data_IF_147025196274
#
_entry.id   IF_147025196274
#
_cell.length_a   1.000
_cell.length_b   1.000
_cell.length_c   1.000
_cell.angle_alpha   90.00
_cell.angle_beta   90.00
_cell.angle_gamma   90.00
#
_symmetry.space_group_name_H-M   'P 1'
#
loop_
_entity.id
_entity.type
_entity.pdbx_description
1 polymer ?
#
# COMPACT_ATOMS: atom_id res chain seq x y z
N UNK A 1 -26.67 -8.35 36.35
CA UNK A 1 -25.35 -8.84 36.11
C UNK A 1 -23.95 -8.09 35.99
N UNK A 2 -23.12 -8.21 36.76
CA UNK A 2 -21.56 -7.96 36.98
C UNK A 2 -20.74 -8.60 35.80
N UNK A 3 -20.03 -8.44 35.20
CA UNK A 3 -19.31 -8.97 34.08
C UNK A 3 -17.89 -8.90 34.57
N UNK A 4 -17.39 -9.53 35.31
CA UNK A 4 -15.87 -9.60 35.65
C UNK A 4 -14.81 -9.91 34.38
N UNK A 5 -14.09 -8.44 34.44
CA UNK A 5 -13.10 -8.63 33.45
C UNK A 5 -12.18 -9.66 33.56
N UNK A 6 -12.02 -10.67 33.10
CA UNK A 6 -10.85 -11.82 32.84
C UNK A 6 -9.61 -11.32 32.48
N UNK A 7 -8.60 -11.30 33.21
CA UNK A 7 -7.25 -10.96 32.99
C UNK A 7 -6.19 -11.33 32.16
N UNK A 8 -6.57 -11.67 30.75
CA UNK A 8 -5.22 -11.96 29.78
C UNK A 8 -3.74 -12.21 30.17
N UNK A 9 -3.42 -13.19 31.09
CA UNK A 9 -2.34 -13.52 31.06
C UNK A 9 -1.50 -13.89 30.27
N UNK A 10 -0.75 -13.07 29.83
CA UNK A 10 0.16 -12.90 28.19
C UNK A 10 1.02 -14.01 28.67
N UNK A 11 0.90 -15.28 28.41
CA UNK A 11 1.65 -16.42 28.59
C UNK A 11 2.53 -16.26 27.27
N UNK A 12 3.71 -16.27 27.02
CA UNK A 12 4.60 -16.36 25.69
C UNK A 12 4.74 -18.48 25.68
N UNK A 13 3.61 -19.02 24.88
CA UNK A 13 3.89 -19.68 24.30
C UNK A 13 5.56 -19.58 23.47
N UNK A 14 6.62 -20.14 23.44
CA UNK A 14 7.19 -20.34 22.09
C UNK A 14 6.80 -22.15 21.72
N UNK A 15 6.18 -21.43 20.87
CA UNK A 15 5.68 -22.54 19.64
C UNK A 15 6.85 -22.33 18.91
N UNK A 16 8.08 -23.49 18.35
CA UNK A 16 8.58 -23.79 17.44
C UNK A 16 7.87 -23.98 16.15
N UNK A 17 6.75 -22.83 16.21
CA UNK A 17 6.01 -23.03 14.64
C UNK A 17 7.09 -22.07 13.37
N UNK A 18 7.36 -23.19 12.60
CA UNK A 18 7.82 -22.56 11.77
C UNK A 18 7.30 -21.49 10.85
N UNK A 19 8.23 -20.37 10.72
CA UNK A 19 7.52 -19.24 10.37
C UNK A 19 7.10 -19.26 9.10
N UNK A 20 5.83 -19.42 9.21
CA UNK A 20 4.83 -19.55 8.04
C UNK A 20 4.79 -17.56 6.82
N UNK A 21 5.25 -17.94 6.12
CA UNK A 21 5.22 -16.94 5.33
C UNK A 21 4.18 -15.52 5.60
N UNK A 22 4.14 -15.09 6.59
CA UNK A 22 3.41 -14.27 7.21
C UNK A 22 3.06 -12.60 6.34
N UNK A 23 1.72 -12.20 5.80
CA UNK A 23 1.53 -11.09 5.29
C UNK A 23 0.61 -10.51 6.25
N UNK A 24 1.34 -8.71 6.90
CA UNK A 24 0.87 -8.46 7.76
C UNK A 24 0.77 -6.57 7.66
N UNK A 25 -0.33 -6.19 8.32
CA UNK A 25 -0.38 -4.70 8.67
C UNK A 25 0.11 -4.74 10.07
N UNK A 26 1.40 -3.76 10.30
CA UNK A 26 1.58 -3.46 11.33
C UNK A 26 1.61 -1.80 11.90
N UNK A 27 1.34 -1.13 12.79
CA UNK A 27 1.98 -0.03 13.08
C UNK A 27 3.23 0.01 13.96
N UNK A 28 4.19 0.64 13.09
CA UNK A 28 5.66 0.97 13.39
C UNK A 28 5.59 2.87 13.93
N UNK A 29 5.91 2.89 14.78
CA UNK A 29 6.09 3.95 15.84
C UNK A 29 4.03 4.97 15.09
N UNK A 30 4.37 6.20 13.95
CA UNK A 30 3.15 6.71 14.15
C UNK A 30 2.77 6.23 12.43
N UNK A 31 3.49 5.25 11.80
CA UNK A 31 3.48 4.74 10.35
C UNK A 31 2.57 3.54 10.53
N UNK A 32 1.52 3.45 9.38
CA UNK A 32 1.12 1.63 9.04
C UNK A 32 2.27 1.20 7.84
N UNK A 33 2.88 -0.08 8.23
CA UNK A 33 3.54 -0.49 7.52
C UNK A 33 3.01 -2.01 6.98
N UNK A 34 3.41 -2.42 5.88
CA UNK A 34 3.09 -3.57 5.35
C UNK A 34 4.29 -4.55 4.99
N UNK A 35 4.28 -5.76 5.38
CA UNK A 35 5.21 -6.72 5.80
C UNK A 35 4.96 -7.95 5.69
N UNK A 36 5.94 -8.61 4.38
CA UNK A 36 5.85 -9.96 4.26
C UNK A 36 7.19 -10.56 4.77
N UNK A 37 6.98 -11.69 5.18
CA UNK A 37 8.04 -12.38 5.54
C UNK A 37 8.99 -11.59 6.59
N UNK A 38 8.64 -10.58 7.74
CA UNK A 38 9.29 -9.59 8.29
C UNK A 38 10.35 -8.82 7.55
N UNK A 39 9.40 -8.35 6.08
CA UNK A 39 10.77 -7.24 5.54
C UNK A 39 8.97 -6.44 5.02
N UNK A 40 9.61 -5.20 5.30
CA UNK A 40 8.50 -4.10 4.54
C UNK A 40 8.86 -3.83 3.06
N UNK A 41 7.38 -4.00 2.85
CA UNK A 41 7.16 -4.07 0.95
C UNK A 41 6.22 -2.50 1.04
N UNK A 42 5.62 -1.80 1.95
CA UNK A 42 5.09 -0.77 1.47
C UNK A 42 4.90 -0.33 3.09
N UNK A 43 4.96 1.84 3.12
CA UNK A 43 4.44 2.45 4.49
C UNK A 43 4.00 3.21 3.89
N UNK A 44 3.24 3.67 5.14
CA UNK A 44 2.19 5.20 5.09
C UNK A 44 2.35 5.54 6.00
N UNK A 45 3.64 7.25 5.74
CA UNK A 45 3.75 7.54 6.97
C UNK A 45 2.75 8.44 7.28
N UNK A 46 3.08 8.81 9.07
CA UNK A 46 2.23 9.97 9.40
C UNK A 46 1.93 11.01 8.97
N UNK A 47 2.54 11.28 7.59
CA UNK A 47 2.62 13.43 6.97
C UNK A 47 1.86 12.67 5.25
N UNK A 48 1.22 11.28 5.10
CA UNK A 48 0.98 11.08 3.95
C UNK A 48 1.33 10.46 2.72
N UNK A 49 2.80 9.86 3.09
CA UNK A 49 3.19 9.77 2.01
C UNK A 49 3.29 8.11 2.57
N UNK A 50 2.93 7.90 0.52
CA UNK A 50 3.32 6.02 0.58
C UNK A 50 4.66 6.21 0.00
N UNK A 51 5.40 5.21 0.49
CA UNK A 51 6.66 4.50 0.17
C UNK A 51 6.36 3.20 0.08
N UNK A 52 6.80 2.68 -1.05
CA UNK A 52 7.11 1.32 -1.83
C UNK A 52 8.16 0.99 -1.85
N UNK A 53 8.74 0.04 -1.32
CA UNK A 53 10.18 -0.41 -1.44
C UNK A 53 10.51 -1.04 -2.67
N UNK A 54 9.75 -1.58 -3.53
CA UNK A 54 9.68 -2.03 -4.49
C UNK A 54 9.09 -1.17 -5.91
N UNK A 55 8.74 -2.14 -6.62
CA UNK A 55 7.69 -1.28 -8.00
C UNK A 55 6.27 -1.62 -8.13
N UNK A 56 5.96 -0.24 -7.77
CA UNK A 56 3.97 -0.19 -8.17
C UNK A 56 3.69 -0.62 -9.70
N UNK A 57 3.03 -1.62 -9.63
CA UNK A 57 2.41 -1.65 -10.83
C UNK A 57 1.21 -1.03 -11.46
N UNK A 58 0.96 -0.48 -12.13
CA UNK A 58 -0.32 0.60 -12.58
C UNK A 58 -0.71 -0.13 -13.52
N UNK A 59 -2.36 -0.43 -14.00
CA UNK A 59 -3.38 -0.80 -14.54
C UNK A 59 -3.28 0.22 -15.66
N UNK A 60 -3.67 -0.56 -16.68
CA UNK A 60 -4.28 0.51 -17.80
C UNK A 60 -5.97 0.77 -17.84
N UNK A 61 -6.45 1.84 -17.97
CA UNK A 61 -7.74 2.21 -17.66
C UNK A 61 -8.36 3.10 -19.17
N UNK A 62 -9.62 2.74 -19.38
CA UNK A 62 -10.46 2.92 -20.48
C UNK A 62 -11.21 4.28 -20.25
N UNK A 63 -10.81 4.59 -18.66
CA UNK A 63 -11.60 6.20 -18.19
C UNK A 63 -10.90 7.05 -19.48
N UNK A 64 -11.75 8.44 -19.68
CA UNK A 64 -11.93 9.89 -20.26
C UNK A 64 -10.84 10.35 -18.92
N UNK A 65 -9.81 10.95 -19.02
CA UNK A 65 -9.24 11.91 -18.47
C UNK A 65 -10.43 13.15 -18.27
N UNK A 66 -10.64 13.77 -17.14
CA UNK A 66 -11.64 14.79 -16.93
C UNK A 66 -11.32 15.23 -15.40
N UNK A 67 -12.03 16.03 -14.97
CA UNK A 67 -11.79 16.64 -13.40
C UNK A 67 -12.12 15.59 -12.91
N UNK A 68 -13.02 14.61 -13.27
CA UNK A 68 -13.74 14.02 -12.39
C UNK A 68 -12.27 12.01 -12.12
N UNK A 69 -11.40 12.31 -12.58
CA UNK A 69 -9.92 11.70 -12.47
C UNK A 69 -8.48 12.41 -12.63
N UNK A 70 -8.54 13.48 -11.93
CA UNK A 70 -7.79 14.14 -12.39
C UNK A 70 -6.58 13.73 -11.14
N UNK A 71 -5.58 13.62 -11.04
CA UNK A 71 -3.91 13.36 -10.70
C UNK A 71 -4.27 11.72 -10.45
N UNK A 72 -5.00 10.98 -11.34
CA UNK A 72 -4.92 9.41 -11.33
C UNK A 72 -3.63 9.12 -12.27
N UNK A 73 -2.76 7.97 -11.70
CA UNK A 73 -2.30 7.41 -12.27
C UNK A 73 -2.24 6.27 -13.13
N UNK A 74 -2.27 5.93 -14.50
CA UNK A 74 -2.38 4.85 -15.14
C UNK A 74 -1.51 4.14 -16.03
N UNK A 75 -1.29 2.90 -16.52
CA UNK A 75 -0.19 2.57 -17.77
C UNK A 75 -1.12 2.90 -19.51
N UNK A 76 -0.50 3.22 -19.90
CA UNK A 76 -1.06 3.41 -21.64
C UNK A 76 -0.55 2.01 -21.85
N UNK A 77 -1.73 1.18 -22.45
CA UNK A 77 -1.18 -0.20 -22.64
C UNK A 77 -1.05 -0.24 -24.10
N UNK A 78 -1.16 1.07 -24.51
CA UNK A 78 -1.21 0.97 -26.26
C UNK A 78 0.75 1.98 -26.51
N UNK A 79 0.74 3.05 -25.74
CA UNK A 79 2.00 4.36 -25.86
C UNK A 79 3.04 3.42 -25.16
N UNK A 80 2.43 2.49 -24.09
CA UNK A 80 3.47 1.56 -23.18
C UNK A 80 4.17 2.49 -22.18
N UNK A 81 3.66 3.48 -22.26
CA UNK A 81 4.00 4.58 -20.68
C UNK A 81 3.03 4.81 -19.65
N UNK A 82 3.60 4.95 -18.52
CA UNK A 82 2.87 5.49 -17.68
C UNK A 82 2.17 7.38 -18.02
N UNK A 83 0.99 7.00 -17.42
CA UNK A 83 0.57 8.84 -17.83
C UNK A 83 -0.19 9.08 -16.60
N UNK A 84 -0.33 10.78 -16.25
CA UNK A 84 -1.07 11.22 -15.69
C UNK A 84 -1.90 12.17 -15.90
N UNK A 85 -3.26 11.73 -15.25
CA UNK A 85 -4.67 12.74 -15.86
C UNK A 85 -4.62 14.15 -14.73
N UNK A 86 -4.58 15.19 -16.19
CA UNK A 86 -4.23 16.45 -15.55
C UNK A 86 -5.43 17.31 -15.91
N UNK A 87 -6.84 16.21 -15.57
CA UNK A 87 -8.04 17.14 -15.48
C UNK A 87 -8.72 17.36 -16.78
N UNK A 88 -8.04 17.01 -18.06
CA UNK A 88 -8.44 17.17 -19.35
C UNK A 88 -7.44 16.11 -20.11
N UNK A 89 -6.21 15.92 -20.34
CA UNK A 89 -5.91 14.72 -21.21
C UNK A 89 -4.42 13.90 -20.27
N UNK A 90 -4.36 12.83 -20.95
CA UNK A 90 -3.41 12.08 -20.16
C UNK A 90 -2.21 12.40 -20.57
N UNK A 91 -0.91 12.55 -19.82
CA UNK A 91 -0.06 13.25 -20.16
C UNK A 91 1.09 12.39 -19.86
N UNK A 92 1.73 11.55 -20.47
CA UNK A 92 3.28 11.01 -20.60
C UNK A 92 3.81 11.37 -19.48
N UNK A 93 4.16 10.70 -18.54
CA UNK A 93 5.57 10.72 -17.91
C UNK A 93 6.63 10.11 -18.01
N UNK A 94 7.19 11.08 -19.25
CA UNK A 94 8.23 11.06 -19.81
C UNK A 94 9.65 11.83 -19.18
N UNK A 95 10.47 10.85 -18.94
CA UNK A 95 11.94 12.00 -17.60
C UNK A 95 12.70 12.28 -19.09
N UNK A 96 12.64 13.66 -19.91
CA UNK A 96 13.55 14.03 -20.18
C UNK A 96 14.46 14.69 -19.99
#
# INVERSE_FOLDING_TARGET
>A
MKMKLMSMSMGILLLLAPALAQAQMNSQGADMVFEVNNNEVMRLTQTGLMDVSGTLKLKSSTATCSGTVEGVLRYNSTTKVAELCDGTDWKALNFQ
#
